data_IF_968686835901
#
_entry.id   IF_968686835901
#
_cell.length_a   1.000
_cell.length_b   1.000
_cell.length_c   1.000
_cell.angle_alpha   90.00
_cell.angle_beta   90.00
_cell.angle_gamma   90.00
#
_symmetry.space_group_name_H-M   'P 1'
#
loop_
_entity.id
_entity.type
_entity.pdbx_description
1 polymer ?
#
# COMPACT_ATOMS: atom_id res chain seq x y z
N UNK A 1 -13.10 -43.98 -60.37
CA UNK A 1 -13.91 -43.40 -60.10
C UNK A 1 -13.88 -44.63 -58.70
N UNK A 2 -13.39 -44.33 -57.94
CA UNK A 2 -12.78 -43.11 -56.65
C UNK A 2 -12.09 -43.08 -55.65
N UNK A 3 -11.14 -42.05 -55.51
CA UNK A 3 -10.14 -42.51 -54.57
C UNK A 3 -11.15 -42.09 -53.06
N UNK A 4 -10.89 -43.32 -52.41
CA UNK A 4 -10.04 -43.03 -50.73
C UNK A 4 -9.77 -42.46 -50.19
N UNK A 5 -10.32 -41.27 -49.59
CA UNK A 5 -8.81 -40.36 -48.89
C UNK A 5 -9.24 -41.02 -47.29
N UNK A 6 -7.91 -41.80 -46.82
CA UNK A 6 -7.95 -41.99 -45.38
C UNK A 6 -7.61 -40.28 -44.50
N UNK A 7 -8.28 -40.26 -44.12
CA UNK A 7 -8.12 -38.86 -43.43
C UNK A 7 -7.87 -39.76 -41.69
N UNK A 8 -6.36 -39.07 -41.82
CA UNK A 8 -5.78 -39.69 -40.11
C UNK A 8 -6.04 -38.28 -38.76
N UNK A 9 -6.97 -38.49 -38.72
CA UNK A 9 -7.13 -37.42 -37.67
C UNK A 9 -5.89 -37.53 -36.43
N UNK A 10 -4.80 -36.68 -36.75
CA UNK A 10 -4.59 -35.94 -35.65
C UNK A 10 -4.58 -35.39 -35.00
N UNK A 11 -4.43 -36.05 -33.26
CA UNK A 11 -5.05 -35.32 -32.66
C UNK A 11 -4.58 -34.27 -31.95
N UNK A 12 -4.26 -33.17 -31.97
CA UNK A 12 -3.27 -32.43 -31.08
C UNK A 12 -3.83 -32.34 -29.77
N UNK A 13 -2.40 -33.23 -28.93
CA UNK A 13 -2.69 -33.18 -27.13
C UNK A 13 -2.29 -32.00 -27.43
N UNK A 14 -2.92 -31.49 -26.61
CA UNK A 14 -3.62 -29.97 -26.26
C UNK A 14 -2.68 -30.03 -24.73
N UNK A 15 -1.40 -30.48 -24.72
CA UNK A 15 -0.67 -30.51 -23.51
C UNK A 15 -1.18 -29.35 -22.60
N UNK A 16 -2.19 -29.35 -21.62
CA UNK A 16 -2.36 -28.21 -21.14
C UNK A 16 -1.17 -27.64 -19.86
N UNK A 17 -0.77 -26.81 -19.90
CA UNK A 17 0.41 -26.10 -19.25
C UNK A 17 -0.20 -26.40 -17.48
N UNK A 18 0.61 -27.01 -16.72
CA UNK A 18 -0.07 -27.18 -15.81
C UNK A 18 -0.52 -25.96 -14.97
N UNK A 19 -1.35 -25.59 -14.53
CA UNK A 19 -1.90 -24.70 -13.68
C UNK A 19 -0.83 -24.64 -12.60
N UNK A 20 -0.26 -23.89 -12.15
CA UNK A 20 0.36 -24.12 -10.54
C UNK A 20 -0.56 -23.84 -9.97
N UNK A 21 -1.27 -24.71 -9.04
CA UNK A 21 -1.89 -24.66 -7.85
C UNK A 21 -1.24 -23.17 -7.26
N UNK A 22 -0.72 -22.25 -7.27
CA UNK A 22 -0.42 -20.91 -6.69
C UNK A 22 -1.67 -20.15 -5.98
N UNK A 23 -2.23 -20.91 -5.00
CA UNK A 23 -2.71 -19.91 -4.33
C UNK A 23 -3.68 -19.57 -4.78
N UNK A 24 -5.15 -19.88 -4.92
CA UNK A 24 -6.63 -19.10 -5.14
C UNK A 24 -7.30 -19.23 -3.71
N UNK A 25 -5.92 -18.30 -2.53
CA UNK A 25 -6.30 -17.54 -1.48
C UNK A 25 -7.29 -16.74 -1.55
N UNK A 26 -8.73 -16.78 -1.47
CA UNK A 26 -9.65 -15.67 -1.89
C UNK A 26 -8.80 -13.88 -1.49
N UNK A 27 -9.25 -13.49 -2.94
CA UNK A 27 -8.98 -12.01 -3.15
C UNK A 27 -9.68 -11.03 -1.59
N UNK A 28 -9.02 -10.77 -0.80
CA UNK A 28 -9.27 -10.23 0.64
C UNK A 28 -9.96 -8.65 -0.09
N UNK A 29 -10.75 -8.00 0.16
CA UNK A 29 -10.84 -6.85 0.03
C UNK A 29 -11.60 -6.39 1.67
N UNK A 30 -10.70 -5.37 2.33
CA UNK A 30 -10.91 -5.35 3.85
C UNK A 30 -11.63 -4.10 3.96
N UNK A 31 -11.73 -3.34 2.81
CA UNK A 31 -12.31 -2.05 3.07
C UNK A 31 -13.63 -1.81 2.38
N UNK A 32 -15.01 -1.64 3.23
CA UNK A 32 -16.41 -1.67 2.29
C UNK A 32 -16.32 -0.39 1.32
N UNK A 33 -16.13 0.31 1.63
CA UNK A 33 -16.61 1.84 1.57
C UNK A 33 -15.64 3.18 1.44
N UNK A 34 -15.41 4.19 0.58
CA UNK A 34 -13.95 5.17 0.67
C UNK A 34 -14.71 6.48 0.79
N UNK A 35 -14.23 7.18 1.92
CA UNK A 35 -15.53 8.41 2.28
C UNK A 35 -14.32 9.89 1.71
N UNK A 36 -14.95 11.26 1.63
CA UNK A 36 -13.99 11.92 1.88
C UNK A 36 -14.76 12.73 2.75
N UNK A 37 -13.85 13.61 4.27
CA UNK A 37 -14.77 14.82 4.50
C UNK A 37 -14.87 16.09 3.73
N UNK A 38 -16.50 16.27 3.88
CA UNK A 38 -16.75 16.78 2.62
C UNK A 38 -16.93 18.20 3.19
N UNK A 39 -17.40 17.93 4.70
CA UNK A 39 -17.80 18.76 5.37
C UNK A 39 -17.19 18.54 7.03
N UNK A 40 -17.39 19.77 8.07
CA UNK A 40 -16.94 19.53 9.29
C UNK A 40 -15.26 20.13 9.38
N UNK A 41 -14.59 18.73 10.45
CA UNK A 41 -13.39 18.86 10.06
C UNK A 41 -12.74 18.24 9.16
N UNK A 42 -11.30 18.53 9.17
CA UNK A 42 -10.46 18.26 8.11
C UNK A 42 -11.16 18.02 6.63
N UNK A 43 -12.15 18.93 6.26
CA UNK A 43 -12.50 19.19 5.06
C UNK A 43 -11.27 19.13 3.49
N UNK A 44 -11.51 18.25 2.90
CA UNK A 44 -10.58 18.38 1.44
C UNK A 44 -11.45 19.22 0.21
N UNK A 45 -11.31 19.75 -0.18
CA UNK A 45 -11.49 20.51 -1.46
C UNK A 45 -11.32 19.78 -2.80
N UNK A 46 -11.52 19.92 -3.69
CA UNK A 46 -11.51 19.34 -5.10
C UNK A 46 -10.13 19.50 -5.76
N UNK A 47 -9.05 20.66 -5.32
CA UNK A 47 -7.58 20.00 -5.76
C UNK A 47 -7.22 18.84 -4.98
N UNK A 48 -7.26 19.08 -3.47
CA UNK A 48 -6.69 18.12 -2.83
C UNK A 48 -7.02 16.55 -3.16
N UNK A 49 -8.44 16.87 -3.18
CA UNK A 49 -9.08 15.16 -3.62
C UNK A 49 -8.50 15.16 -5.50
N UNK A 50 -7.98 15.78 -6.04
CA UNK A 50 -6.62 15.31 -7.38
C UNK A 50 -6.01 14.94 -6.68
N UNK A 51 -5.22 15.56 -5.94
CA UNK A 51 -3.77 15.16 -5.48
C UNK A 51 -4.30 13.61 -4.71
N UNK A 52 -4.71 13.69 -4.21
CA UNK A 52 -5.26 12.45 -3.47
C UNK A 52 -5.29 11.09 -4.32
N UNK A 53 -6.63 11.44 -5.21
CA UNK A 53 -6.24 10.27 -6.62
C UNK A 53 -5.16 9.89 -7.16
N UNK A 54 -4.14 10.80 -7.42
CA UNK A 54 -3.40 11.08 -8.23
C UNK A 54 -1.84 9.77 -7.48
N UNK A 55 -2.18 10.18 -6.08
CA UNK A 55 -1.05 9.73 -5.10
C UNK A 55 -1.74 8.47 -5.09
N UNK A 56 -2.76 8.10 -4.99
CA UNK A 56 -3.27 6.67 -4.73
C UNK A 56 -3.17 5.96 -6.05
N UNK A 57 -3.30 6.41 -7.35
CA UNK A 57 -2.89 5.51 -8.28
C UNK A 57 -1.30 5.31 -8.82
N UNK A 58 -0.40 6.34 -7.95
CA UNK A 58 1.07 5.78 -7.73
C UNK A 58 1.12 5.19 -6.89
N UNK A 59 0.84 4.86 -5.69
CA UNK A 59 0.71 3.85 -4.95
C UNK A 59 0.33 2.63 -5.21
N UNK A 60 -0.56 2.34 -6.00
CA UNK A 60 -0.93 1.67 -6.78
C UNK A 60 -0.16 1.05 -7.81
N UNK A 61 0.68 1.62 -8.27
CA UNK A 61 1.72 1.72 -9.50
C UNK A 61 2.69 0.97 -9.00
N UNK A 62 3.52 1.69 -7.59
CA UNK A 62 4.14 1.12 -7.25
C UNK A 62 4.29 -0.65 -6.78
N UNK A 63 3.22 -0.64 -5.83
CA UNK A 63 2.71 -1.61 -4.81
C UNK A 63 2.71 -3.11 -6.40
N UNK A 64 2.03 -2.64 -7.28
CA UNK A 64 2.28 -4.03 -8.59
C UNK A 64 3.84 -4.18 -8.74
N UNK A 65 4.41 -3.46 -8.87
CA UNK A 65 6.01 -3.10 -9.46
C UNK A 65 6.66 -4.14 -8.27
N UNK A 66 6.51 -3.87 -6.85
CA UNK A 66 6.59 -5.21 -5.85
C UNK A 66 6.12 -6.58 -6.07
N UNK A 67 4.99 -6.78 -6.05
CA UNK A 67 4.00 -7.66 -6.43
C UNK A 67 5.05 -8.66 -7.51
N UNK A 68 4.90 -7.89 -8.80
CA UNK A 68 5.76 -8.45 -10.09
C UNK A 68 7.14 -8.66 -10.02
N UNK A 69 7.79 -8.45 -8.76
CA UNK A 69 8.80 -8.58 -8.44
C UNK A 69 9.27 -9.99 -7.57
N UNK A 70 8.15 -10.32 -6.40
CA UNK A 70 7.79 -11.28 -5.84
C UNK A 70 7.52 -12.35 -6.18
N UNK A 71 6.77 -11.96 -6.77
CA UNK A 71 5.98 -13.25 -7.68
C UNK A 71 6.91 -14.05 -8.06
N UNK A 72 7.96 -13.82 -8.51
CA UNK A 72 9.15 -14.28 -9.24
C UNK A 72 9.69 -15.29 -8.13
N UNK A 73 9.73 -16.97 -9.03
CA UNK A 73 10.22 -17.95 -8.20
C UNK A 73 11.46 -17.61 -7.09
N UNK A 74 11.72 -17.90 -6.03
CA UNK A 74 12.76 -17.81 -5.48
C UNK A 74 13.24 -15.70 -4.91
N UNK A 75 12.44 -14.97 -5.90
CA UNK A 75 12.70 -13.71 -5.48
C UNK A 75 13.31 -13.09 -3.79
N UNK A 76 12.66 -14.05 -2.95
CA UNK A 76 12.98 -14.30 -1.26
C UNK A 76 14.52 -14.37 -0.86
N UNK A 77 15.25 -14.61 -2.04
CA UNK A 77 16.94 -14.66 -1.78
C UNK A 77 17.49 -13.81 -3.02
N UNK A 78 16.89 -12.73 -3.72
CA UNK A 78 17.33 -11.24 -3.78
C UNK A 78 17.89 -10.17 -2.97
N UNK A 79 18.49 -9.56 -3.44
CA UNK A 79 19.56 -8.48 -2.52
C UNK A 79 18.39 -7.38 -1.76
N UNK A 80 17.54 -7.21 -2.33
CA UNK A 80 16.14 -6.37 -2.34
C UNK A 80 15.62 -7.22 -0.86
N UNK A 81 15.26 -8.41 -1.43
CA UNK A 81 14.62 -9.01 -0.10
C UNK A 81 15.47 -9.23 0.85
N UNK A 82 16.58 -9.82 0.79
CA UNK A 82 17.32 -10.17 2.07
C UNK A 82 18.02 -8.00 2.93
N UNK A 83 18.01 -7.18 2.40
CA UNK A 83 18.29 -5.88 2.81
C UNK A 83 17.10 -5.84 3.85
N UNK A 84 15.77 -5.30 2.81
CA UNK A 84 14.56 -4.90 3.11
C UNK A 84 13.52 -5.67 4.39
N UNK A 85 13.91 -6.87 4.09
CA UNK A 85 12.78 -8.16 4.77
C UNK A 85 14.19 -9.30 5.58
N UNK A 86 15.05 -9.25 5.08
CA UNK A 86 15.99 -9.95 6.30
C UNK A 86 16.06 -11.38 5.56
N UNK A 87 17.41 -12.32 5.91
CA UNK A 87 17.47 -13.45 5.68
C UNK A 87 16.58 -14.38 6.32
N UNK A 88 16.54 -14.70 8.06
CA UNK A 88 15.12 -15.54 8.46
C UNK A 88 14.16 -15.21 7.93
N UNK A 89 13.38 -14.06 7.53
CA UNK A 89 12.28 -13.99 6.65
C UNK A 89 12.34 -14.28 4.60
N UNK A 90 13.56 -14.84 4.82
CA UNK A 90 13.75 -15.48 3.47
C UNK A 90 12.93 -16.92 2.67
N UNK A 91 11.66 -16.58 3.06
CA UNK A 91 10.54 -18.23 3.09
C UNK A 91 9.61 -17.77 1.66
N UNK A 92 9.21 -18.35 1.48
CA UNK A 92 8.30 -18.29 0.41
C UNK A 92 6.84 -18.32 0.93
N UNK A 93 7.03 -18.83 2.40
CA UNK A 93 5.22 -18.54 3.19
C UNK A 93 5.69 -17.21 3.35
N UNK A 94 6.61 -16.22 3.72
CA UNK A 94 6.52 -14.74 4.52
C UNK A 94 6.62 -14.25 3.25
N UNK A 95 7.08 -14.79 2.17
CA UNK A 95 6.85 -13.67 0.69
C UNK A 95 5.80 -13.31 0.27
N UNK A 96 4.68 -14.83 0.31
CA UNK A 96 2.99 -14.88 0.38
C UNK A 96 2.67 -13.93 0.98
N UNK A 97 3.06 -13.93 2.19
CA UNK A 97 2.17 -12.67 3.10
C UNK A 97 2.40 -11.13 3.08
N UNK A 98 3.80 -11.11 2.68
CA UNK A 98 4.24 -9.92 2.23
C UNK A 98 3.44 -9.28 0.82
N UNK A 99 3.11 -10.30 -0.18
CA UNK A 99 1.85 -9.78 -1.21
C UNK A 99 1.13 -9.96 -1.29
N UNK A 100 0.34 -10.60 -0.41
CA UNK A 100 -1.32 -10.86 0.39
C UNK A 100 -1.73 -10.03 0.55
N UNK A 101 -0.91 -9.56 1.97
CA UNK A 101 -1.57 -9.14 3.19
C UNK A 101 -1.09 -7.20 2.92
N UNK A 102 0.10 -6.93 2.05
CA UNK A 102 1.04 -5.76 2.00
C UNK A 102 0.82 -5.27 0.64
N UNK A 103 1.47 -5.76 -0.15
CA UNK A 103 1.36 -4.78 -1.48
C UNK A 103 -0.14 -5.12 -2.22
N UNK A 104 -0.86 -6.32 -1.97
CA UNK A 104 -1.89 -6.74 -2.86
C UNK A 104 -3.31 -5.09 -2.24
N UNK A 105 -2.97 -5.42 -0.97
CA UNK A 105 -4.36 -4.35 -0.60
C UNK A 105 -3.96 -2.87 -1.20
N UNK A 106 -2.88 -2.30 -0.85
CA UNK A 106 -2.24 -1.08 -1.49
C UNK A 106 -2.60 -1.08 -2.67
N UNK A 107 -2.49 -2.09 -3.87
CA UNK A 107 -2.74 -2.28 -5.43
C UNK A 107 -3.66 -2.41 -5.41
N UNK A 108 -4.76 -3.05 -5.04
CA UNK A 108 -6.39 -3.43 -5.41
C UNK A 108 -7.55 -2.75 -4.61
N UNK A 109 -7.15 -2.53 -3.30
CA UNK A 109 -7.69 -2.23 -2.25
C UNK A 109 -7.96 -0.81 -1.68
N UNK A 110 -6.93 0.16 -2.07
CA UNK A 110 -6.90 1.19 -1.68
C UNK A 110 -7.20 1.94 -2.87
N UNK A 111 -8.74 2.24 -2.73
CA UNK A 111 -9.73 3.06 -3.59
C UNK A 111 -9.72 4.18 -3.52
N UNK A 112 -10.26 5.43 -4.62
CA UNK A 112 -10.55 6.80 -4.63
C UNK A 112 -11.41 6.84 -3.83
N UNK A 113 -11.64 8.50 -3.01
CA UNK A 113 -12.35 8.98 -2.52
C UNK A 113 -13.36 9.44 -2.83
N UNK A 114 -14.60 8.08 -2.85
CA UNK A 114 -16.17 8.69 -3.48
C UNK A 114 -17.07 9.23 -3.29
N UNK A 115 -17.60 8.65 -1.96
CA UNK A 115 -18.52 9.09 -1.09
C UNK A 115 -18.53 10.34 -0.28
N UNK A 116 -19.08 11.69 -0.22
CA UNK A 116 -18.84 12.82 0.48
C UNK A 116 -19.48 12.28 2.09
N UNK A 117 -18.52 12.46 2.80
CA UNK A 117 -19.30 12.60 4.55
C UNK A 117 -18.90 14.02 5.34
N UNK A 118 -20.31 14.32 6.33
CA UNK A 118 -19.83 15.32 7.53
C UNK A 118 -18.76 14.92 8.32
N UNK A 119 -17.55 15.21 8.39
CA UNK A 119 -16.70 14.67 9.52
C UNK A 119 -16.90 14.92 10.36
N UNK A 120 -16.67 15.36 12.04
CA UNK A 120 -16.61 15.74 12.85
C UNK A 120 -15.77 15.14 14.21
N UNK A 121 -14.52 15.55 14.33
CA UNK A 121 -13.74 15.00 15.21
C UNK A 121 -13.97 15.28 17.07
N UNK A 122 -14.42 16.38 16.93
CA UNK A 122 -14.74 16.88 18.39
C UNK A 122 -15.38 15.98 19.29
N UNK A 123 -14.88 15.42 20.50
CA UNK A 123 -16.22 14.61 21.42
C UNK A 123 -15.62 13.49 21.21
N UNK A 124 -16.42 12.95 20.98
CA UNK A 124 -16.77 11.37 20.31
C UNK A 124 -16.98 11.34 18.44
N UNK A 125 -15.92 11.18 17.62
CA UNK A 125 -15.84 11.08 16.55
C UNK A 125 -17.24 10.80 15.59
N UNK A 126 -17.89 12.12 14.94
CA UNK A 126 -19.32 11.42 14.07
C UNK A 126 -18.98 11.36 12.51
N UNK A 127 -20.03 10.46 12.08
CA UNK A 127 -19.85 10.73 10.19
C UNK A 127 -21.03 10.88 10.11
N UNK A 128 -21.60 11.86 9.05
CA UNK A 128 -22.95 12.03 8.81
C UNK A 128 -22.82 12.00 7.22
N UNK A 129 -23.16 10.52 6.33
CA UNK A 129 -23.46 10.54 4.98
C UNK A 129 -24.51 10.76 4.63
N UNK A 130 -25.00 11.38 3.22
CA UNK A 130 -25.76 12.28 2.89
C UNK A 130 -26.57 10.99 2.01
N UNK A 131 -27.84 11.79 1.68
CA UNK A 131 -28.61 10.84 1.73
C UNK A 131 -29.00 9.30 1.46
N UNK A 132 -28.67 8.32 0.69
CA UNK A 132 -28.64 6.96 0.64
C UNK A 132 -27.77 5.99 0.63
N UNK A 133 -26.07 7.04 0.89
CA UNK A 133 -25.19 6.74 0.98
C UNK A 133 -25.09 5.49 2.36
N UNK A 134 -24.34 4.03 1.77
CA UNK A 134 -23.82 3.84 3.06
C UNK A 134 -23.17 4.24 4.61
N UNK A 135 -23.31 3.69 5.57
CA UNK A 135 -23.08 4.57 6.87
C UNK A 135 -21.23 4.24 6.92
N UNK A 136 -20.50 4.98 7.50
CA UNK A 136 -19.07 4.99 7.81
C UNK A 136 -19.55 3.58 8.79
N UNK A 137 -18.39 2.73 8.63
CA UNK A 137 -18.33 1.60 9.58
C UNK A 137 -16.66 1.69 9.82
N UNK A 138 -16.19 0.57 10.64
CA UNK A 138 -14.98 0.48 11.30
C UNK A 138 -13.96 -0.19 10.07
N UNK A 139 -14.88 -1.07 8.70
CA UNK A 139 -13.91 -0.96 7.71
C UNK A 139 -14.09 -0.03 6.55
N UNK A 140 -14.65 1.08 6.84
CA UNK A 140 -14.57 2.58 5.98
C UNK A 140 -13.17 3.06 6.31
N UNK A 141 -12.44 3.45 4.74
CA UNK A 141 -11.63 4.45 4.77
C UNK A 141 -12.30 5.74 4.53
N UNK A 142 -11.72 6.69 5.38
CA UNK A 142 -11.92 8.30 5.46
C UNK A 142 -10.73 9.14 4.95
N UNK A 143 -11.02 9.81 4.02
CA UNK A 143 -9.91 10.64 3.62
C UNK A 143 -10.45 12.27 4.30
N UNK A 144 -9.04 12.82 5.02
CA UNK A 144 -9.30 13.78 5.26
C UNK A 144 -8.20 14.74 5.45
N UNK A 145 -8.35 16.11 5.04
CA UNK A 145 -7.32 17.15 4.82
C UNK A 145 -6.76 17.94 5.75
N UNK A 146 -6.09 18.02 6.76
CA UNK A 146 -6.07 18.83 8.21
C UNK A 146 -5.97 20.13 7.60
N UNK A 147 -6.18 21.57 8.30
CA UNK A 147 -6.56 22.72 7.66
C UNK A 147 -4.89 22.98 8.36
N UNK A 148 -4.38 24.33 8.67
CA UNK A 148 -3.23 25.05 8.83
C UNK A 148 -3.38 25.60 10.60
N UNK A 149 -4.63 25.63 11.12
CA UNK A 149 -4.74 25.86 12.54
C UNK A 149 -4.53 24.07 13.32
N UNK A 150 -5.15 22.93 12.75
CA UNK A 150 -5.18 22.24 13.42
C UNK A 150 -3.72 21.32 12.99
N UNK A 151 -3.01 21.58 12.18
CA UNK A 151 -1.97 20.95 11.57
C UNK A 151 -0.54 21.07 12.59
N UNK A 152 -0.97 21.90 13.61
CA UNK A 152 0.09 22.38 14.61
C UNK A 152 0.69 21.18 15.42
N UNK A 153 -0.58 20.96 16.10
CA UNK A 153 -0.32 19.72 16.70
C UNK A 153 -0.41 18.17 15.95
N UNK A 154 -0.90 17.77 14.63
CA UNK A 154 -0.96 16.53 14.46
C UNK A 154 -0.01 16.58 13.07
N UNK A 155 0.52 17.44 12.45
CA UNK A 155 1.84 17.62 11.19
C UNK A 155 2.97 17.86 11.64
N UNK A 156 3.35 18.23 12.80
CA UNK A 156 4.55 18.41 13.11
C UNK A 156 6.01 17.68 12.45
N UNK A 157 5.68 16.26 12.40
CA UNK A 157 6.82 15.73 11.66
C UNK A 157 6.17 14.98 10.65
N UNK A 158 5.33 14.75 10.20
CA UNK A 158 4.55 13.97 9.44
C UNK A 158 3.96 14.43 7.92
N UNK A 159 3.64 14.07 6.58
CA UNK A 159 3.38 14.38 5.21
C UNK A 159 1.64 13.65 5.50
N UNK A 160 1.46 12.51 6.04
CA UNK A 160 -0.21 11.78 5.68
C UNK A 160 0.23 11.13 7.33
N UNK A 161 -0.80 10.68 7.99
CA UNK A 161 -0.85 9.88 8.96
C UNK A 161 -2.17 8.98 9.27
N UNK A 162 -2.22 7.51 9.39
CA UNK A 162 -3.44 6.53 9.32
C UNK A 162 -3.81 6.79 11.10
N UNK A 163 -4.78 6.79 11.07
CA UNK A 163 -5.36 6.14 12.56
C UNK A 163 -6.69 5.46 11.81
N UNK A 164 -6.19 3.85 12.98
CA UNK A 164 -6.76 2.83 12.31
C UNK A 164 -6.96 2.00 13.64
N UNK A 165 -7.58 0.80 13.33
CA UNK A 165 -7.41 -0.08 14.68
C UNK A 165 -6.35 -0.90 14.51
N UNK A 166 -5.79 -1.29 15.51
CA UNK A 166 -4.44 -2.08 15.77
C UNK A 166 -5.09 -3.76 16.10
N UNK A 167 -4.39 -4.74 16.23
CA UNK A 167 -4.97 -5.88 16.86
C UNK A 167 -5.18 -6.21 18.51
N UNK A 168 -4.69 -4.68 19.14
CA UNK A 168 -5.38 -4.99 20.30
C UNK A 168 -6.33 -3.35 20.62
N UNK A 169 -6.42 -3.05 19.85
CA UNK A 169 -7.19 -1.65 20.16
C UNK A 169 -8.29 -1.05 19.12
N UNK A 170 -9.59 -0.63 19.53
CA UNK A 170 -9.93 -0.03 18.13
C UNK A 170 -9.92 1.51 18.12
N UNK A 171 -10.04 2.03 16.64
CA UNK A 171 -9.49 3.36 16.20
C UNK A 171 -10.43 3.99 17.53
N UNK A 172 -9.47 5.04 17.86
CA UNK A 172 -10.28 6.18 17.68
C UNK A 172 -11.02 6.74 17.58
N UNK A 173 -11.07 6.74 16.21
CA UNK A 173 -12.02 7.45 15.42
C UNK A 173 -13.31 6.47 14.26
N UNK A 174 -13.41 5.46 15.55
CA UNK A 174 -14.46 4.35 15.00
C UNK A 174 -14.40 3.96 13.49
N UNK A 175 -13.48 4.42 12.30
CA UNK A 175 -13.46 4.04 11.25
C UNK A 175 -11.58 3.90 10.73
N UNK A 176 -11.27 3.61 9.86
CA UNK A 176 -9.92 3.75 9.32
C UNK A 176 -9.70 5.11 9.07
N UNK A 177 -9.38 6.16 9.40
CA UNK A 177 -9.15 7.65 8.75
C UNK A 177 -7.15 7.81 8.31
N UNK A 178 -7.34 8.29 6.59
CA UNK A 178 -6.29 8.94 6.70
C UNK A 178 -6.05 9.83 6.54
N UNK A 179 -5.34 10.95 7.23
CA UNK A 179 -5.38 12.10 7.05
C UNK A 179 -3.99 12.37 6.14
N UNK A 180 -3.94 13.93 5.56
CA UNK A 180 -3.28 14.40 5.40
C UNK A 180 -2.85 15.95 5.42
N UNK A 181 -1.56 16.30 5.78
CA UNK A 181 -0.97 17.54 6.28
C UNK A 181 -0.87 18.46 5.46
N UNK A 182 -1.15 19.82 5.35
CA UNK A 182 -0.48 20.82 4.44
C UNK A 182 0.41 20.59 3.17
N UNK A 183 1.90 20.12 4.28
CA UNK A 183 2.91 19.81 3.42
C UNK A 183 2.66 18.28 2.26
N UNK A 184 1.56 17.69 2.51
CA UNK A 184 1.04 16.76 1.44
C UNK A 184 1.05 17.41 0.02
N UNK A 185 0.29 18.21 -0.29
CA UNK A 185 -0.30 18.76 -0.78
C UNK A 185 1.15 20.33 -1.71
N UNK A 186 1.67 20.18 -0.99
CA UNK A 186 2.99 21.42 -1.48
C UNK A 186 3.81 20.95 -2.46
N UNK A 187 4.13 21.95 -2.89
CA UNK A 187 4.89 21.90 -4.28
C UNK A 187 6.21 21.52 -4.28
N UNK A 188 6.96 21.82 -2.43
CA UNK A 188 8.37 20.89 -2.40
C UNK A 188 8.18 19.13 -2.07
N UNK A 189 7.26 18.44 -2.16
CA UNK A 189 7.26 16.98 -2.34
C UNK A 189 7.15 16.82 -3.66
N UNK A 190 8.53 15.78 -3.83
CA UNK A 190 9.36 15.86 -5.23
C UNK A 190 7.73 14.12 -5.95
N UNK A 191 8.30 14.20 -7.27
CA UNK A 191 7.86 13.36 -8.15
C UNK A 191 8.40 12.37 -7.72
N UNK A 192 7.63 10.82 -7.91
CA UNK A 192 8.12 9.32 -8.09
C UNK A 192 9.15 9.26 -9.19
N UNK A 193 9.53 10.44 -10.22
CA UNK A 193 11.32 10.24 -11.50
C UNK A 193 12.01 10.74 -10.26
N UNK A 194 11.98 11.70 -9.73
CA UNK A 194 12.60 12.55 -8.80
C UNK A 194 13.48 11.49 -7.85
N UNK A 195 12.35 11.03 -6.87
CA UNK A 195 12.50 9.81 -5.94
C UNK A 195 13.47 8.84 -6.56
N UNK A 196 13.37 7.97 -7.49
CA UNK A 196 14.01 6.98 -8.31
C UNK A 196 15.45 7.63 -8.80
N UNK A 197 15.59 8.58 -8.87
CA UNK A 197 17.00 9.48 -9.58
C UNK A 197 17.69 9.66 -8.37
N UNK A 198 16.95 10.05 -7.34
CA UNK A 198 17.80 10.05 -6.22
C UNK A 198 18.41 8.71 -5.60
N UNK A 199 17.60 7.59 -5.46
CA UNK A 199 17.71 7.02 -5.14
C UNK A 199 18.97 5.86 -5.92
N UNK A 200 19.01 5.67 -7.30
CA UNK A 200 20.05 5.48 -7.57
C UNK A 200 21.01 6.46 -7.76
N UNK A 201 21.39 7.54 -6.94
CA UNK A 201 22.45 8.35 -6.76
C UNK A 201 23.04 7.75 -5.06
N UNK A 202 21.86 7.07 -4.77
CA UNK A 202 22.82 6.74 -3.43
C UNK A 202 21.68 8.07 -1.95
N UNK A 203 21.56 8.21 -3.00
CA UNK A 203 20.72 9.74 -1.55
C UNK A 203 19.59 8.78 -0.94
N UNK A 204 19.76 9.43 0.77
CA UNK A 204 18.15 9.16 1.02
C UNK A 204 17.08 10.09 0.52
N UNK A 205 16.58 8.82 -0.01
CA UNK A 205 15.37 9.32 -1.50
C UNK A 205 14.36 10.21 -0.08
N UNK A 206 14.05 11.49 -0.35
CA UNK A 206 12.42 12.03 -0.01
C UNK A 206 11.50 11.28 -0.79
N UNK A 207 10.44 10.80 -0.34
CA UNK A 207 9.28 10.23 -0.80
C UNK A 207 8.14 11.27 -1.62
N UNK A 208 7.98 10.50 -2.51
CA UNK A 208 6.64 10.85 -3.40
C UNK A 208 5.48 10.71 -3.07
N UNK A 209 4.33 11.10 -2.76
CA UNK A 209 3.57 10.96 -2.63
C UNK A 209 2.19 9.44 -2.75
N UNK A 210 2.86 8.83 -3.56
CA UNK A 210 2.67 7.38 -3.37
C UNK A 210 3.23 6.44 -3.01
N UNK A 211 4.58 7.19 -2.78
CA UNK A 211 5.29 6.22 -1.82
C UNK A 211 4.78 6.55 -0.28
N UNK A 212 4.54 7.74 0.23
CA UNK A 212 4.24 8.18 1.11
C UNK A 212 2.76 7.62 1.96
N UNK A 213 1.96 7.38 1.18
CA UNK A 213 1.02 6.38 1.14
C UNK A 213 0.86 5.23 1.19
N UNK A 214 1.83 4.42 0.33
CA UNK A 214 2.09 3.09 0.86
C UNK A 214 3.16 2.36 2.09
N UNK A 215 3.87 3.70 2.98
CA UNK A 215 4.25 3.44 3.76
C UNK A 215 3.04 3.54 4.89
N UNK A 216 2.13 4.54 4.57
CA UNK A 216 1.22 5.03 5.88
C UNK A 216 0.11 3.29 5.70
N UNK A 217 -0.08 2.81 4.93
CA UNK A 217 -1.10 1.75 4.22
C UNK A 217 -0.57 0.65 5.17
N UNK A 218 0.66 0.36 5.53
CA UNK A 218 0.97 -0.91 6.51
C UNK A 218 1.01 -0.75 7.84
N UNK A 219 0.45 0.37 8.29
CA UNK A 219 -0.10 0.76 9.61
C UNK A 219 -1.53 0.86 9.92
N UNK A 220 -2.09 -0.06 8.48
CA UNK A 220 -3.25 -0.28 8.98
C UNK A 220 -3.52 -1.75 9.25
N UNK A 221 -3.88 -2.69 10.51
CA UNK A 221 -4.34 -3.67 10.69
C UNK A 221 -5.22 -4.34 9.72
N UNK A 222 -5.88 -3.53 9.41
CA UNK A 222 -7.42 -4.11 8.32
C UNK A 222 -6.65 -4.31 7.27
N UNK A 223 -5.46 -3.44 6.99
CA UNK A 223 -4.64 -3.72 5.25
C UNK A 223 -3.94 -5.12 5.45
N UNK A 224 -3.14 -4.92 6.79
CA UNK A 224 -2.00 -5.84 7.03
C UNK A 224 -2.52 -6.82 7.50
N UNK A 225 -3.78 -7.24 7.89
CA UNK A 225 -4.42 -8.13 8.87
C UNK A 225 -3.89 -8.20 10.62
N UNK A 226 -4.91 -8.63 11.21
CA UNK A 226 -4.12 -8.63 12.72
C UNK A 226 -2.94 -9.18 13.48
N UNK A 227 -2.31 -8.48 13.76
CA UNK A 227 -0.92 -8.50 14.36
C UNK A 227 0.27 -8.79 12.95
N UNK A 228 -0.22 -8.48 12.13
CA UNK A 228 0.58 -7.72 10.71
C UNK A 228 1.20 -6.39 10.60
N UNK A 229 0.19 -5.46 11.31
CA UNK A 229 0.28 -4.11 10.79
C UNK A 229 1.42 -3.43 11.95
N UNK A 230 2.54 -2.96 10.59
CA UNK A 230 3.13 -2.04 10.47
C UNK A 230 3.60 -1.07 12.17
N UNK A 231 4.86 -0.69 12.61
CA UNK A 231 5.17 0.67 13.51
C UNK A 231 6.22 1.08 12.75
N UNK A 232 6.60 2.68 13.62
CA UNK A 232 7.76 2.88 12.92
C UNK A 232 8.91 2.82 13.97
N UNK A 233 9.94 2.10 12.99
CA UNK A 233 10.86 1.59 14.29
C UNK A 233 12.11 2.45 13.56
N UNK A 234 12.10 2.82 12.38
CA UNK A 234 13.38 3.42 11.75
C UNK A 234 12.62 4.36 10.25
N UNK A 235 13.11 5.65 9.77
CA UNK A 235 12.60 6.07 8.61
C UNK A 235 14.20 6.10 7.34
N UNK A 236 15.36 5.84 8.27
CA UNK A 236 16.64 6.36 6.97
C UNK A 236 16.88 5.21 6.94
N UNK A 237 17.42 4.99 5.17
CA UNK A 237 17.49 3.66 4.82
C UNK A 237 18.78 2.78 5.47
N UNK A 238 19.94 3.19 6.03
CA UNK A 238 20.89 2.70 6.64
C UNK A 238 20.40 2.09 7.92
N UNK A 239 19.41 2.54 8.89
CA UNK A 239 18.98 2.00 9.79
C UNK A 239 18.20 1.08 10.17
N UNK A 240 17.54 1.46 8.40
CA UNK A 240 15.93 0.44 8.17
C UNK A 240 16.82 -0.68 7.81
N UNK A 241 17.94 -0.86 6.86
CA UNK A 241 18.21 -2.41 6.36
C UNK A 241 19.48 -2.79 7.50
N UNK A 242 19.52 -1.91 8.84
CA UNK A 242 20.37 -2.84 10.01
C UNK A 242 19.46 -2.76 11.06
N UNK A 243 18.15 -3.02 10.62
CA UNK A 243 17.37 -3.59 11.92
C UNK A 243 17.96 -5.09 12.36
N UNK A 244 17.17 -5.35 13.00
CA UNK A 244 16.44 -7.13 13.27
C UNK A 244 16.02 -7.64 12.44
N UNK A 245 15.87 -8.71 11.66
CA UNK A 245 14.91 -9.40 10.80
C UNK A 245 13.68 -9.12 11.17
N UNK A 246 13.44 -10.06 12.74
CA UNK A 246 11.90 -9.58 12.77
C UNK A 246 11.44 -8.43 13.34
N UNK A 247 12.32 -7.56 12.98
CA UNK A 247 11.59 -6.17 13.17
C UNK A 247 11.58 -5.19 11.97
N UNK A 248 12.22 -6.45 10.78
CA UNK A 248 12.51 -5.58 9.34
C UNK A 248 10.84 -5.61 8.62
N UNK A 249 10.44 -6.46 9.36
CA UNK A 249 9.02 -7.20 9.13
C UNK A 249 8.39 -6.40 9.19
N UNK A 250 8.17 -5.64 10.69
CA UNK A 250 7.23 -4.68 11.32
C UNK A 250 7.35 -3.34 11.19
N UNK A 251 8.40 -3.03 10.61
CA UNK A 251 8.35 -1.76 9.90
C UNK A 251 8.16 -0.82 8.39
N UNK A 252 7.25 -0.05 8.74
CA UNK A 252 6.50 0.39 7.59
C UNK A 252 7.39 0.87 6.26
N UNK A 253 8.22 2.13 6.92
CA UNK A 253 9.12 2.03 6.01
C UNK A 253 10.36 0.65 5.20
N UNK A 254 10.41 -0.25 5.45
CA UNK A 254 11.13 -0.95 4.88
C UNK A 254 10.42 -1.82 3.70
N UNK A 255 8.93 -2.24 3.84
CA UNK A 255 8.43 -2.37 2.49
C UNK A 255 8.25 -1.00 1.70
N UNK A 256 8.65 0.76 2.20
CA UNK A 256 8.34 1.40 0.91
C UNK A 256 9.99 1.44 0.65
N UNK A 257 11.04 1.35 1.29
CA UNK A 257 12.35 0.69 0.57
C UNK A 257 12.39 0.05 0.04
N UNK A 258 11.95 -1.20 0.22
CA UNK A 258 11.84 -2.52 -0.80
C UNK A 258 11.19 -2.11 -2.27
N UNK A 259 9.90 -1.82 -2.00
CA UNK A 259 9.47 -1.36 -3.60
C UNK A 259 10.05 -0.37 -4.37
N UNK A 260 10.94 0.77 -3.56
CA UNK A 260 11.59 1.73 -4.39
C UNK A 260 12.66 0.67 -4.84
N UNK A 261 13.32 0.33 -4.04
CA UNK A 261 14.49 -0.09 -4.66
C UNK A 261 14.18 -0.78 -5.77
N UNK A 262 13.49 -1.78 -5.90
CA UNK A 262 13.28 -2.97 -7.19
C UNK A 262 12.63 -2.31 -7.97
N UNK A 263 12.15 -0.56 -7.93
CA UNK A 263 11.45 0.26 -8.97
C UNK A 263 12.51 0.84 -9.42
N UNK A 264 13.65 1.16 -8.67
CA UNK A 264 14.64 2.07 -9.24
C UNK A 264 15.46 0.93 -9.88
N UNK A 265 16.04 -0.22 -8.86
CA UNK A 265 17.10 -1.26 -9.62
C UNK A 265 15.93 -2.24 -9.77
N UNK A 266 15.55 -2.93 -11.06
CA UNK A 266 14.93 -3.94 -11.01
C UNK A 266 15.87 -5.33 -10.77
N UNK A 267 16.88 -5.27 -11.66
CA UNK A 267 18.23 -6.38 -11.45
C UNK A 267 18.34 -6.40 -9.56
N UNK A 268 17.70 -5.93 -8.32
CA UNK A 268 17.95 -6.10 -7.22
C UNK A 268 17.28 -7.15 -6.37
N UNK A 269 15.92 -7.07 -7.52
CA UNK A 269 14.73 -8.28 -7.22
C UNK A 269 14.93 -9.49 -7.76
N UNK A 270 15.94 -9.86 -8.59
CA UNK A 270 16.24 -10.93 -9.13
C UNK A 270 16.63 -12.05 -8.39
N UNK A 271 16.45 -13.67 -8.25
CA UNK A 271 16.76 -14.75 -7.42
C UNK A 271 18.22 -14.56 -7.92
N UNK A 272 19.25 -14.93 -6.53
CA UNK A 272 20.48 -15.25 -6.67
C UNK A 272 20.16 -16.99 -6.72
#
# INVERSE_FOLDING_TARGET
MFLILSCTLFIPSCLGAPRDPALRLAQRDPFDHMYYAAKGDWVCDRSQLRIINAAISETQAIARQAINVLAVPGAETSEAYQTWFGPSNANSYRKNQIITHHYRIASQNLRQPSTPVTFDVGGTPQYRVAGHAPPVTRNSIVYGCIDPFSSRHLCSNTVAAVVSATAHKASYLDATVIYFCPSFFSSSIISETQMKNQWRQGRDAKMSRGMVLLHELQHMAIATTDNEDCVDLSYDSASCASLPDNQKIQNAQNYAYFALDVLANPTKGKPR
#
